data_IF_883201554836
#
_entry.id   IF_883201554836
#
_cell.length_a   1.000
_cell.length_b   1.000
_cell.length_c   1.000
_cell.angle_alpha   90.00
_cell.angle_beta   90.00
_cell.angle_gamma   90.00
#
_symmetry.space_group_name_H-M   'P 1'
#
loop_
_entity.id
_entity.type
_entity.pdbx_description
1 polymer ?
#
# COMPACT_ATOMS: atom_id res chain seq x y z
N UNK A 1 24.39 11.08 12.08
CA UNK A 1 23.80 11.13 13.08
C UNK A 1 22.82 12.14 13.74
N UNK A 2 23.57 13.70 13.29
CA UNK A 2 22.72 14.95 13.94
C UNK A 2 21.38 14.90 12.67
N UNK A 3 21.21 14.37 11.40
CA UNK A 3 19.89 14.00 10.97
C UNK A 3 18.61 13.52 11.41
N UNK A 4 19.12 12.37 12.34
CA UNK A 4 17.94 11.39 12.81
C UNK A 4 17.91 11.80 14.31
N UNK A 5 18.28 12.92 14.74
CA UNK A 5 17.88 13.51 15.88
C UNK A 5 16.65 14.45 15.74
N UNK A 6 17.22 15.64 14.59
CA UNK A 6 16.77 16.48 14.33
C UNK A 6 14.76 15.82 13.59
N UNK A 7 14.93 14.76 12.46
CA UNK A 7 13.91 14.07 12.35
C UNK A 7 13.03 13.68 13.38
N UNK A 8 13.76 13.04 14.29
CA UNK A 8 13.17 12.20 15.72
C UNK A 8 12.28 13.58 16.53
N UNK A 9 12.76 15.05 16.39
CA UNK A 9 12.16 16.05 17.38
C UNK A 9 10.90 17.04 17.00
N UNK A 10 11.06 16.70 15.01
CA UNK A 10 9.94 17.31 14.67
C UNK A 10 9.12 16.13 14.59
N UNK A 11 9.17 14.89 14.91
CA UNK A 11 8.29 13.84 14.83
C UNK A 11 7.19 13.99 16.58
N UNK A 12 8.34 14.66 17.16
CA UNK A 12 7.32 14.90 18.54
C UNK A 12 6.28 16.00 18.43
N UNK A 13 6.58 17.01 17.70
CA UNK A 13 5.57 18.28 17.40
C UNK A 13 6.06 19.44 18.36
N UNK A 14 6.76 18.86 19.09
CA UNK A 14 6.89 20.15 20.46
C UNK A 14 7.70 21.53 18.99
N UNK A 15 8.74 20.91 18.33
CA UNK A 15 9.34 21.62 18.05
C UNK A 15 8.42 22.58 16.60
N UNK A 16 7.76 21.84 16.10
CA UNK A 16 6.61 22.47 15.58
C UNK A 16 6.00 23.63 15.68
N UNK A 17 5.66 23.28 16.92
CA UNK A 17 4.75 24.32 17.96
C UNK A 17 5.47 25.47 18.46
N UNK A 18 6.68 25.12 18.77
CA UNK A 18 8.14 26.17 19.10
C UNK A 18 7.93 27.42 18.02
N UNK A 19 8.07 26.49 16.30
CA UNK A 19 8.27 27.24 15.09
C UNK A 19 7.10 28.18 15.50
N UNK A 20 5.88 27.66 15.30
CA UNK A 20 4.52 28.63 15.30
C UNK A 20 4.36 29.71 16.54
N UNK A 21 4.64 29.70 17.61
CA UNK A 21 5.22 30.04 18.58
C UNK A 21 5.40 31.55 18.54
N UNK A 22 6.44 31.28 17.42
CA UNK A 22 6.86 32.62 17.39
C UNK A 22 5.86 33.96 16.53
N UNK A 23 5.32 33.25 15.62
CA UNK A 23 4.38 33.78 14.80
C UNK A 23 2.88 34.19 15.45
N UNK A 24 2.43 33.04 15.87
CA UNK A 24 1.15 33.13 16.69
C UNK A 24 0.95 32.95 17.93
N UNK A 25 1.94 33.77 18.74
CA UNK A 25 2.30 33.25 20.02
C UNK A 25 0.84 33.45 21.28
N UNK A 26 -0.63 34.21 21.20
CA UNK A 26 -1.37 34.20 21.54
C UNK A 26 -2.15 32.92 21.38
N UNK A 27 -2.14 32.18 20.20
CA UNK A 27 -2.50 30.88 19.87
C UNK A 27 -2.28 29.36 20.40
N UNK A 28 -0.36 29.80 20.25
CA UNK A 28 0.10 28.73 20.79
C UNK A 28 0.66 28.99 22.13
N UNK A 29 0.10 28.12 23.16
CA UNK A 29 0.82 28.07 24.47
C UNK A 29 1.87 27.04 24.79
N UNK A 30 2.91 27.14 25.01
CA UNK A 30 4.02 26.30 25.04
C UNK A 30 3.75 25.56 25.88
N UNK A 31 3.43 25.86 27.15
CA UNK A 31 3.06 24.93 28.30
C UNK A 31 2.21 23.87 28.01
N UNK A 32 1.04 24.11 27.38
CA UNK A 32 0.29 23.02 26.77
C UNK A 32 1.00 21.53 26.04
N UNK A 33 2.00 21.77 25.46
CA UNK A 33 2.91 20.85 24.76
C UNK A 33 4.13 20.41 25.38
N UNK A 34 4.38 18.78 25.17
CA UNK A 34 5.19 18.23 26.46
C UNK A 34 6.35 18.07 25.11
N UNK A 35 7.79 17.92 25.57
CA UNK A 35 8.71 17.84 25.04
C UNK A 35 9.00 16.08 25.79
N UNK A 36 8.59 15.16 26.25
CA UNK A 36 8.27 14.08 26.22
C UNK A 36 8.53 12.78 25.14
N UNK A 37 8.89 11.83 25.41
CA UNK A 37 9.12 10.60 24.53
C UNK A 37 8.26 9.66 24.14
N UNK A 38 7.25 9.65 24.66
CA UNK A 38 6.21 8.55 24.92
C UNK A 38 5.32 9.05 23.79
N UNK A 39 4.60 8.16 22.70
CA UNK A 39 3.80 8.05 21.57
C UNK A 39 2.48 8.72 21.93
N UNK A 40 1.92 8.91 23.04
CA UNK A 40 1.10 9.18 23.91
C UNK A 40 1.22 11.14 24.07
N UNK A 41 2.30 11.39 24.63
CA UNK A 41 2.80 12.81 24.48
C UNK A 41 2.72 13.29 23.04
N UNK A 42 3.31 12.69 21.65
CA UNK A 42 3.51 13.26 20.66
C UNK A 42 2.34 13.43 20.17
N UNK A 43 1.03 12.28 20.01
CA UNK A 43 0.01 12.34 19.80
C UNK A 43 -0.95 13.36 20.01
N UNK A 44 -0.36 13.76 21.31
CA UNK A 44 -1.30 15.25 22.29
C UNK A 44 -0.62 16.30 21.59
N UNK A 45 0.73 16.25 21.08
CA UNK A 45 1.23 17.47 20.91
C UNK A 45 0.35 17.75 19.20
N UNK A 46 0.67 16.96 18.82
CA UNK A 46 0.17 16.97 17.00
C UNK A 46 -1.67 17.23 17.29
N UNK A 47 -2.38 16.26 17.77
CA UNK A 47 -3.98 16.86 18.33
C UNK A 47 -3.94 17.94 18.35
N UNK A 48 -3.04 18.97 19.22
CA UNK A 48 -2.95 20.39 19.49
C UNK A 48 -2.56 21.08 18.14
N UNK A 49 -1.60 21.11 17.55
CA UNK A 49 -1.16 21.23 16.12
C UNK A 49 -2.16 21.03 14.85
N UNK A 50 -2.81 19.96 14.80
CA UNK A 50 -3.86 19.60 14.13
C UNK A 50 -5.20 20.36 13.83
N UNK A 51 -5.64 20.96 15.36
CA UNK A 51 -6.78 21.75 15.59
C UNK A 51 -6.39 23.31 15.11
N UNK A 52 -4.78 23.68 15.82
CA UNK A 52 -4.45 24.81 15.21
C UNK A 52 -4.16 25.25 13.58
N UNK A 53 -3.60 24.08 13.21
CA UNK A 53 -3.67 23.87 11.50
C UNK A 53 -4.80 24.33 10.55
N UNK A 54 -6.03 23.79 11.37
CA UNK A 54 -7.30 23.44 10.35
C UNK A 54 -8.05 24.73 11.02
N UNK A 55 -8.11 25.49 12.27
CA UNK A 55 -8.45 26.86 12.38
C UNK A 55 -7.86 28.02 11.67
N UNK A 56 -6.35 27.97 11.39
CA UNK A 56 -6.02 28.95 10.50
C UNK A 56 -6.11 28.99 9.31
N UNK A 57 -6.63 27.77 9.26
CA UNK A 57 -6.46 27.15 7.63
C UNK A 57 -5.36 26.98 6.60
N UNK A 58 -4.47 26.57 7.41
CA UNK A 58 -2.82 26.48 6.89
C UNK A 58 -3.23 25.37 5.50
N UNK A 59 -2.58 25.33 4.82
CA UNK A 59 -2.28 24.62 3.12
C UNK A 59 -1.16 23.70 3.83
N UNK A 60 -1.89 22.56 4.76
CA UNK A 60 -0.87 21.62 5.07
C UNK A 60 -1.44 20.70 4.93
N UNK A 61 -1.33 19.36 3.94
CA UNK A 61 -1.77 18.03 3.91
C UNK A 61 -1.93 17.38 5.20
N UNK A 62 -3.04 16.44 5.78
CA UNK A 62 -3.32 15.43 6.96
C UNK A 62 -2.57 14.35 6.45
N UNK A 63 -2.13 13.90 5.35
CA UNK A 63 -0.97 12.56 5.20
C UNK A 63 0.48 13.12 5.70
N UNK A 64 0.54 14.32 5.31
CA UNK A 64 1.70 14.86 5.55
C UNK A 64 2.13 15.12 6.80
N UNK A 65 1.27 15.30 7.94
CA UNK A 65 1.67 15.66 9.17
C UNK A 65 1.51 13.89 9.80
N UNK A 66 0.63 13.32 9.32
CA UNK A 66 0.49 11.50 9.62
C UNK A 66 1.85 10.87 8.90
N UNK A 67 2.31 11.52 8.36
CA UNK A 67 3.72 10.37 7.88
C UNK A 67 5.05 11.32 8.38
N UNK A 68 4.72 12.37 8.86
CA UNK A 68 5.89 13.32 10.23
C UNK A 68 5.57 12.48 11.64
N UNK A 69 4.90 12.08 11.92
CA UNK A 69 4.31 11.94 13.05
C UNK A 69 4.87 10.51 13.14
N UNK A 70 5.31 9.78 12.32
CA UNK A 70 5.33 8.08 11.72
C UNK A 70 6.33 8.18 11.26
N UNK A 71 7.34 9.23 11.06
CA UNK A 71 9.10 9.36 10.56
C UNK A 71 8.84 7.94 8.78
N UNK A 72 7.99 8.53 8.56
CA UNK A 72 8.00 8.32 7.01
C UNK A 72 8.89 8.93 6.13
N UNK A 73 9.48 8.64 5.13
CA UNK A 73 10.84 9.00 4.58
C UNK A 73 10.27 9.74 3.97
N UNK A 74 11.27 11.47 4.03
CA UNK A 74 10.79 12.64 3.00
C UNK A 74 9.67 13.60 3.98
N UNK A 75 8.75 12.75 4.59
CA UNK A 75 7.62 13.80 5.41
C UNK A 75 7.90 14.80 5.92
N UNK A 76 9.34 14.41 7.20
CA UNK A 76 9.35 15.77 7.81
C UNK A 76 9.59 16.75 7.10
N UNK A 77 10.90 16.69 6.20
CA UNK A 77 11.60 17.46 5.36
C UNK A 77 10.58 18.16 4.98
N UNK A 78 9.56 17.73 3.55
CA UNK A 78 8.37 18.49 3.72
C UNK A 78 7.61 19.32 3.85
N UNK A 79 7.32 18.30 5.23
CA UNK A 79 6.46 19.65 5.81
C UNK A 79 7.14 21.00 6.78
N UNK A 80 8.46 20.53 7.05
CA UNK A 80 9.24 21.69 7.19
C UNK A 80 9.55 22.98 6.26
N UNK A 81 9.91 22.45 4.79
CA UNK A 81 9.67 22.92 3.82
C UNK A 81 8.57 24.34 3.53
N UNK A 82 7.46 22.88 3.49
CA UNK A 82 5.64 23.86 4.00
C UNK A 82 5.65 24.82 4.93
N UNK A 83 6.18 24.76 6.02
CA UNK A 83 5.97 25.63 7.31
C UNK A 83 6.78 26.39 6.65
N UNK A 84 8.08 26.57 6.23
CA UNK A 84 9.20 27.54 5.99
C UNK A 84 8.15 28.52 4.90
N UNK A 85 7.66 28.10 3.57
CA UNK A 85 6.88 28.48 2.67
C UNK A 85 5.66 29.30 3.24
N UNK A 86 5.06 28.28 4.27
CA UNK A 86 3.43 29.79 4.43
C UNK A 86 4.00 30.69 5.40
N UNK A 87 5.06 30.89 6.87
CA UNK A 87 5.56 31.33 7.30
C UNK A 87 6.18 32.94 6.61
N UNK A 88 6.97 32.39 5.91
CA UNK A 88 7.79 33.06 5.08
C UNK A 88 7.52 34.36 3.80
N UNK A 89 6.27 33.19 3.23
CA UNK A 89 6.01 33.66 1.51
C UNK A 89 6.78 33.40 1.31
N UNK A 90 7.95 32.72 1.33
CA UNK A 90 9.10 32.35 -0.05
C UNK A 90 8.91 30.87 -0.14
N UNK A 91 9.01 30.76 -1.65
CA UNK A 91 9.51 29.74 -2.60
C UNK A 91 10.63 28.85 -1.68
N UNK A 92 11.17 27.90 -1.51
CA UNK A 92 12.06 26.96 -1.43
C UNK A 92 12.44 26.43 -2.86
N UNK A 93 13.57 26.67 -2.96
CA UNK A 93 13.77 26.09 -4.92
C UNK A 93 14.16 24.66 -4.76
N UNK A 94 13.22 24.85 -5.64
CA UNK A 94 13.00 22.93 -5.45
C UNK A 94 13.80 22.34 -6.66
N UNK A 95 14.27 21.31 -7.28
CA UNK A 95 14.36 20.25 -8.48
C UNK A 95 12.66 19.73 -8.32
N UNK A 96 12.18 19.90 -9.21
CA UNK A 96 10.55 19.06 -9.52
C UNK A 96 10.81 17.58 -9.09
N UNK A 97 9.82 16.78 -8.15
CA UNK A 97 9.53 15.48 -8.03
C UNK A 97 9.60 14.75 -9.39
N UNK A 98 10.09 14.11 -10.04
CA UNK A 98 9.71 12.84 -10.62
C UNK A 98 8.41 12.32 -10.72
N UNK A 99 7.97 12.13 -9.75
CA UNK A 99 6.69 11.21 -8.68
C UNK A 99 5.79 11.88 -7.96
N UNK A 100 4.74 11.73 -7.67
CA UNK A 100 3.87 12.12 -6.78
C UNK A 100 4.33 11.99 -5.34
N UNK A 101 4.05 12.49 -3.97
CA UNK A 101 4.25 12.01 -3.17
C UNK A 101 3.56 12.01 -2.21
N UNK A 102 3.15 10.11 -1.98
CA UNK A 102 2.46 9.66 -1.56
C UNK A 102 3.09 8.56 -0.25
N UNK A 103 4.02 9.01 0.14
CA UNK A 103 4.72 8.45 1.45
C UNK A 103 4.64 7.19 1.78
N UNK A 104 5.18 6.01 0.25
CA UNK A 104 5.29 5.35 0.02
C UNK A 104 6.71 4.43 -0.53
N UNK A 105 6.77 3.52 -0.76
CA UNK A 105 8.24 3.09 -1.77
C UNK A 105 7.58 2.76 -3.15
N UNK A 106 6.70 2.92 -3.49
CA UNK A 106 5.99 2.79 -4.82
C UNK A 106 6.92 3.60 -5.87
N UNK A 107 7.36 4.79 -6.06
CA UNK A 107 8.47 5.16 -6.78
C UNK A 107 9.59 4.50 -6.74
N UNK A 108 9.90 4.61 -5.50
CA UNK A 108 11.59 3.25 -5.48
C UNK A 108 11.41 2.20 -6.21
N UNK A 109 10.30 1.32 -6.02
CA UNK A 109 9.93 0.04 -6.22
C UNK A 109 9.67 -0.19 -7.78
N UNK A 110 9.38 1.06 -8.54
CA UNK A 110 9.23 0.81 -9.71
C UNK A 110 10.09 0.89 -10.88
N UNK A 111 11.20 1.83 -10.12
CA UNK A 111 12.55 1.88 -11.25
C UNK A 111 13.39 0.53 -11.08
N UNK A 112 12.63 -0.20 -9.78
CA UNK A 112 13.60 -1.24 -9.58
C UNK A 112 13.65 -2.25 -10.79
N UNK A 113 14.22 -3.34 -11.04
CA UNK A 113 13.91 -4.41 -12.15
C UNK A 113 13.20 -5.45 -11.15
N UNK A 114 12.90 -6.38 -12.19
CA UNK A 114 11.35 -6.96 -11.42
C UNK A 114 12.10 -8.26 -10.08
N UNK A 115 13.29 -8.57 -9.95
CA UNK A 115 14.01 -9.66 -9.35
C UNK A 115 14.62 -8.30 -8.26
N UNK A 116 14.56 -7.29 -8.38
CA UNK A 116 15.35 -6.65 -6.80
C UNK A 116 14.29 -5.77 -6.11
N UNK A 117 12.83 -5.91 -6.57
CA UNK A 117 11.75 -5.28 -6.10
C UNK A 117 11.12 -6.49 -4.85
N UNK A 118 10.75 -5.58 -4.01
CA UNK A 118 10.44 -5.85 -2.48
C UNK A 118 9.58 -7.80 -2.10
N UNK A 119 9.84 -7.81 -1.23
CA UNK A 119 8.73 -9.12 -0.62
C UNK A 119 7.59 -8.29 -0.30
N UNK A 120 6.69 -9.22 -0.69
CA UNK A 120 5.37 -8.42 0.41
C UNK A 120 5.29 -8.52 1.59
N UNK A 121 6.36 -9.44 2.85
CA UNK A 121 7.02 -8.92 4.09
C UNK A 121 7.73 -7.58 4.11
N UNK A 122 8.38 -7.28 3.53
CA UNK A 122 9.23 -6.12 3.06
C UNK A 122 7.94 -5.06 2.36
N UNK A 123 7.39 -5.03 1.70
CA UNK A 123 6.39 -3.93 1.09
C UNK A 123 5.76 -3.22 2.36
N UNK A 124 5.00 -4.91 3.33
CA UNK A 124 4.50 -4.48 4.75
C UNK A 124 4.92 -3.82 5.68
N UNK A 125 6.81 -3.79 5.75
CA UNK A 125 7.76 -3.14 6.90
C UNK A 125 8.02 -2.06 6.29
N UNK A 126 8.03 -1.76 4.67
CA UNK A 126 8.49 -0.19 4.61
C UNK A 126 7.32 0.82 4.55
N UNK A 127 6.08 0.30 4.20
CA UNK A 127 4.98 1.14 4.41
C UNK A 127 4.19 1.40 5.38
N UNK A 128 4.39 0.61 6.34
CA UNK A 128 3.45 0.35 7.57
C UNK A 128 4.55 0.68 8.48
N UNK A 129 4.04 2.35 9.38
CA UNK A 129 5.62 1.79 10.62
C UNK A 129 4.71 1.21 11.57
N UNK A 130 5.40 0.99 13.08
CA UNK A 130 4.93 0.39 14.36
C UNK A 130 4.36 1.29 15.13
N UNK A 131 4.61 2.73 14.71
CA UNK A 131 3.51 4.01 15.37
C UNK A 131 2.79 4.08 14.68
N UNK A 132 2.04 3.76 13.40
CA UNK A 132 1.06 3.67 13.00
C UNK A 132 0.28 2.74 13.35
N UNK A 133 0.40 1.27 13.33
CA UNK A 133 -0.29 0.50 14.49
C UNK A 133 -0.46 0.64 16.18
N UNK A 134 0.57 0.94 16.57
CA UNK A 134 0.31 1.62 18.05
C UNK A 134 -0.83 2.49 17.61
N UNK A 135 -1.01 3.88 17.26
CA UNK A 135 -1.73 4.87 17.02
C UNK A 135 -3.57 4.44 17.13
N UNK A 136 -3.42 3.61 15.82
CA UNK A 136 -4.87 3.10 15.34
C UNK A 136 -6.03 2.62 16.98
N UNK A 137 -4.88 1.80 17.93
CA UNK A 137 -5.51 1.27 18.72
C UNK A 137 -6.41 0.21 18.63
N UNK A 138 -6.53 0.01 16.98
CA UNK A 138 -7.80 -1.27 17.08
C UNK A 138 -6.90 -2.40 15.82
N UNK A 139 -7.03 -3.67 16.50
CA UNK A 139 -6.31 -4.99 15.68
C UNK A 139 -6.64 -4.98 14.41
N UNK A 140 -8.35 -4.64 14.15
CA UNK A 140 -8.94 -4.92 13.19
C UNK A 140 -8.32 -3.81 12.08
N UNK A 141 -8.27 -2.26 12.24
CA UNK A 141 -7.70 -1.83 11.41
C UNK A 141 -5.84 -1.65 10.97
N UNK A 142 -5.26 -1.91 11.80
CA UNK A 142 -3.79 -2.22 11.30
C UNK A 142 -4.02 -3.53 10.62
N UNK A 143 -4.39 -5.11 10.54
CA UNK A 143 -4.77 -6.19 10.40
C UNK A 143 -5.13 -5.39 8.54
N UNK A 144 -6.25 -4.71 8.19
CA UNK A 144 -6.63 -4.44 6.92
C UNK A 144 -5.40 -3.30 6.51
N UNK A 145 -5.32 -2.08 6.98
CA UNK A 145 -4.00 -1.91 6.47
C UNK A 145 -2.82 -2.46 5.85
N UNK A 146 -2.41 -3.46 6.83
CA UNK A 146 -1.38 -4.54 6.40
C UNK A 146 -2.09 -5.64 4.95
N UNK A 147 -3.41 -6.02 5.15
CA UNK A 147 -3.85 -6.43 4.04
C UNK A 147 -3.90 -5.93 2.89
N UNK A 148 -3.83 -4.63 2.62
CA UNK A 148 -3.95 -3.62 1.69
C UNK A 148 -3.06 -3.73 0.96
N UNK A 149 -1.58 -3.72 1.74
CA UNK A 149 -0.81 -3.63 1.17
C UNK A 149 0.01 -4.91 0.65
N UNK A 150 -0.37 -5.71 1.09
CA UNK A 150 -0.26 -7.39 0.50
C UNK A 150 -1.33 -7.20 -1.03
N UNK A 151 -2.57 -6.93 -0.76
CA UNK A 151 -2.79 -7.11 -2.12
C UNK A 151 -2.53 -6.14 -3.06
N UNK A 152 -2.10 -5.28 -2.83
CA UNK A 152 -1.86 -4.31 -4.07
C UNK A 152 0.22 -5.02 -4.04
N UNK A 153 0.61 -5.47 -3.51
CA UNK A 153 2.10 -5.90 -3.96
C UNK A 153 1.52 -7.30 -4.78
N UNK A 154 0.74 -8.60 -4.47
CA UNK A 154 0.04 -9.24 -4.81
C UNK A 154 -0.54 -9.07 -6.92
N UNK A 155 -1.62 -7.61 -6.44
CA UNK A 155 -1.48 -7.62 -8.08
C UNK A 155 -0.42 -6.69 -8.47
N UNK A 156 0.68 -5.99 -8.04
CA UNK A 156 1.83 -5.85 -8.80
C UNK A 156 2.62 -6.87 -9.09
N UNK A 157 2.90 -7.90 -8.64
CA UNK A 157 3.80 -8.94 -9.24
C UNK A 157 2.20 -9.50 -10.20
N UNK A 158 1.02 -9.63 -10.40
CA UNK A 158 0.50 -10.19 -11.31
C UNK A 158 0.93 -9.38 -12.77
N UNK A 159 0.60 -7.40 -12.57
CA UNK A 159 0.93 -7.59 -13.76
C UNK A 159 2.25 -7.58 -14.34
N UNK A 160 3.59 -7.47 -13.53
CA UNK A 160 4.82 -7.67 -14.03
C UNK A 160 4.61 -9.14 -14.55
N UNK A 161 3.84 -10.24 -14.64
CA UNK A 161 3.88 -11.36 -15.36
C UNK A 161 3.12 -11.18 -16.80
N UNK A 162 2.25 -10.43 -16.72
CA UNK A 162 1.44 -10.00 -17.97
C UNK A 162 2.10 -9.18 -18.76
N UNK A 163 3.04 -8.68 -18.38
CA UNK A 163 3.94 -7.69 -19.03
C UNK A 163 5.46 -8.54 -19.54
N UNK A 164 6.00 -9.57 -18.83
CA UNK A 164 6.86 -10.69 -19.63
C UNK A 164 6.13 -11.77 -19.37
N UNK A 165 5.60 -12.50 -20.20
CA UNK A 165 5.27 -14.12 -20.12
C UNK A 165 6.02 -14.89 -20.37
N UNK A 166 7.02 -13.96 -21.14
CA UNK A 166 8.12 -15.13 -21.93
C UNK A 166 9.51 -15.77 -20.46
N UNK A 167 9.07 -14.86 -19.65
CA UNK A 167 10.35 -14.80 -18.74
C UNK A 167 9.62 -15.81 -17.36
N UNK A 168 8.33 -15.62 -17.26
CA UNK A 168 7.28 -16.84 -16.16
C UNK A 168 6.69 -17.80 -17.01
N UNK A 169 7.36 -18.43 -18.09
CA UNK A 169 6.25 -19.32 -18.82
C UNK A 169 5.01 -20.08 -18.24
N UNK A 170 4.14 -18.30 -19.20
CA UNK A 170 2.87 -18.22 -18.84
C UNK A 170 2.36 -18.89 -20.08
N UNK A 171 1.61 -19.78 -20.05
CA UNK A 171 1.18 -20.56 -21.53
C UNK A 171 0.07 -19.88 -21.28
N UNK A 172 -0.28 -19.75 -23.09
CA UNK A 172 -1.10 -18.44 -23.58
C UNK A 172 -2.46 -19.05 -23.23
N UNK A 173 -3.42 -18.41 -23.00
CA UNK A 173 -4.69 -18.75 -22.48
C UNK A 173 -5.52 -19.55 -23.92
N UNK A 174 -6.58 -20.09 -23.68
CA UNK A 174 -7.36 -21.12 -24.73
C UNK A 174 -7.97 -20.08 -26.17
N UNK A 175 -8.11 -19.00 -25.24
CA UNK A 175 -8.81 -18.35 -25.86
C UNK A 175 -7.44 -17.00 -26.97
N UNK A 176 -6.82 -17.07 -26.65
CA UNK A 176 -5.30 -16.65 -27.22
C UNK A 176 -4.81 -17.98 -28.13
N UNK A 177 -4.88 -19.04 -27.77
CA UNK A 177 -4.95 -20.02 -28.95
C UNK A 177 -6.01 -20.01 -30.18
N UNK A 178 -7.16 -20.24 -29.68
CA UNK A 178 -8.30 -20.10 -30.57
C UNK A 178 -8.25 -19.11 -31.84
N UNK A 179 -8.12 -19.54 -32.85
CA UNK A 179 -8.06 -18.73 -34.19
C UNK A 179 -9.65 -18.20 -34.65
N UNK A 180 -9.77 -17.02 -34.15
CA UNK A 180 -10.95 -15.76 -34.22
C UNK A 180 -10.89 -16.03 -35.79
N UNK A 181 -11.81 -17.16 -36.27
CA UNK A 181 -13.01 -16.51 -37.41
C UNK A 181 -13.81 -15.20 -37.87
N UNK A 182 -13.44 -14.06 -38.54
CA UNK A 182 -14.29 -13.14 -38.50
C UNK A 182 -15.56 -13.02 -39.00
N UNK A 183 -16.62 -12.98 -38.89
CA UNK A 183 -18.28 -13.28 -39.18
C UNK A 183 -17.85 -12.79 -40.67
N UNK A 184 -18.83 -13.99 -41.62
CA UNK A 184 -18.62 -14.12 -42.90
C UNK A 184 -19.64 -12.61 -43.53
N UNK A 185 -19.10 -11.99 -44.24
CA UNK A 185 -19.67 -10.70 -44.80
C UNK A 185 -20.85 -11.04 -44.97
N UNK A 186 -21.75 -10.02 -44.72
CA UNK A 186 -23.24 -10.18 -44.48
C UNK A 186 -23.94 -10.42 -46.46
N UNK A 187 -24.49 -11.19 -46.28
CA UNK A 187 -24.73 -11.33 -47.65
C UNK A 187 -25.48 -9.97 -48.37
N UNK A 188 -25.61 -9.37 -49.26
CA UNK A 188 -26.29 -8.08 -49.81
C UNK A 188 -27.29 -8.83 -50.45
N UNK A 189 -28.43 -8.49 -50.10
CA UNK A 189 -29.78 -9.26 -50.46
C UNK A 189 -30.00 -8.60 -51.72
N UNK A 190 -29.58 -9.61 -53.08
CA UNK A 190 -30.70 -9.33 -54.38
C UNK A 190 -31.40 -9.91 -54.00
N UNK A 191 -32.40 -9.82 -54.19
CA UNK A 191 -33.66 -10.66 -54.04
C UNK A 191 -33.90 -11.71 -55.94
N UNK A 192 -33.71 -12.72 -55.58
CA UNK A 192 -34.65 -13.60 -56.73
C UNK A 192 -34.43 -15.06 -56.53
N UNK A 193 -35.75 -15.67 -56.72
CA UNK A 193 -35.83 -17.35 -57.03
C UNK A 193 -35.55 -18.11 -56.46
N UNK A 194 -36.44 -18.96 -55.96
CA UNK A 194 -36.87 -20.49 -55.67
C UNK A 194 -36.47 -21.55 -56.22
N UNK A 195 -35.45 -22.31 -55.80
CA UNK A 195 -35.02 -23.63 -55.93
C UNK A 195 -34.57 -24.42 -55.14
N UNK A 196 -35.53 -25.33 -55.06
CA UNK A 196 -35.35 -26.48 -53.77
C UNK A 196 -34.24 -27.65 -54.52
N UNK A 197 -33.45 -27.77 -53.74
CA UNK A 197 -32.86 -29.36 -54.01
C UNK A 197 -31.87 -29.49 -52.39
N UNK A 198 -32.46 -30.18 -52.06
CA UNK A 198 -31.79 -30.83 -50.92
C UNK A 198 -30.46 -31.90 -51.10
N UNK A 199 -29.68 -32.04 -50.02
CA UNK A 199 -29.01 -33.27 -50.13
C UNK A 199 -29.29 -33.72 -48.39
N UNK A 200 -29.17 -35.35 -48.46
CA UNK A 200 -29.76 -36.35 -47.65
C UNK A 200 -28.39 -36.61 -47.14
N UNK A 201 -28.76 -36.56 -45.70
CA UNK A 201 -27.60 -37.14 -44.49
C UNK A 201 -26.86 -37.24 -43.76
N UNK A 202 -26.59 -37.39 -42.35
CA UNK A 202 -25.43 -37.30 -41.62
C UNK A 202 -26.12 -37.89 -40.16
N UNK A 203 -27.04 -38.00 -39.65
CA UNK A 203 -27.11 -37.91 -38.35
C UNK A 203 -26.06 -38.83 -37.41
N UNK A 204 -25.29 -38.36 -36.68
CA UNK A 204 -24.82 -38.80 -35.75
C UNK A 204 -24.98 -37.46 -34.60
N UNK A 205 -25.13 -38.63 -33.42
CA UNK A 205 -25.63 -38.33 -32.42
C UNK A 205 -24.75 -37.57 -31.09
N UNK A 206 -25.38 -37.52 -30.39
CA UNK A 206 -24.48 -36.23 -29.21
C UNK A 206 -23.57 -37.49 -28.37
N UNK A 207 -22.65 -37.67 -28.04
CA UNK A 207 -21.85 -38.13 -27.03
C UNK A 207 -21.87 -37.36 -25.79
N UNK A 208 -22.34 -37.46 -24.70
CA UNK A 208 -22.66 -37.32 -23.60
C UNK A 208 -21.68 -36.27 -23.44
N UNK A 209 -22.11 -34.90 -22.48
CA UNK A 209 -21.29 -34.31 -21.83
C UNK A 209 -20.78 -34.08 -20.14
N UNK A 210 -19.60 -34.55 -20.46
CA UNK A 210 -18.94 -34.76 -19.61
C UNK A 210 -18.42 -33.50 -18.59
N UNK A 211 -19.13 -33.20 -17.77
CA UNK A 211 -18.64 -31.76 -16.95
C UNK A 211 -17.13 -32.37 -16.14
N UNK A 212 -15.98 -31.30 -16.25
CA UNK A 212 -14.65 -31.25 -15.78
C UNK A 212 -14.94 -31.61 -14.24
N UNK A 213 -14.52 -32.69 -13.78
CA UNK A 213 -14.56 -32.92 -12.13
C UNK A 213 -13.29 -32.78 -11.91
N UNK A 214 -13.12 -31.92 -10.68
CA UNK A 214 -11.58 -31.48 -9.74
C UNK A 214 -11.33 -32.27 -9.93
N UNK A 215 -10.08 -32.97 -10.36
CA UNK A 215 -8.95 -33.87 -10.18
C UNK A 215 -8.08 -32.82 -9.04
N UNK A 216 -8.14 -33.66 -7.66
CA UNK A 216 -7.68 -32.87 -6.69
C UNK A 216 -6.71 -33.85 -5.89
N UNK A 217 -5.32 -34.29 -7.27
CA UNK A 217 -3.76 -34.26 -6.68
C UNK A 217 -2.84 -33.43 -6.32
N UNK A 218 -3.35 -33.04 -4.89
CA UNK A 218 -2.42 -32.46 -4.57
C UNK A 218 -1.78 -33.30 -3.02
N UNK A 219 -0.50 -33.86 -3.01
CA UNK A 219 -0.09 -34.54 -1.82
C UNK A 219 0.66 -33.52 -1.29
N UNK A 220 -0.25 -33.06 0.13
CA UNK A 220 0.64 -32.65 1.32
C UNK A 220 1.18 -33.10 1.74
N UNK A 221 2.63 -32.95 2.67
CA UNK A 221 3.44 -33.92 3.28
C UNK A 221 3.08 -33.35 4.47
N UNK A 222 2.31 -33.77 5.48
CA UNK A 222 2.63 -33.24 6.70
C UNK A 222 3.82 -33.14 7.98
N UNK A 223 4.24 -32.34 8.10
CA UNK A 223 5.44 -32.50 8.98
C UNK A 223 5.51 -32.28 10.16
N UNK A 224 5.50 -33.18 11.01
CA UNK A 224 5.16 -33.01 12.57
C UNK A 224 6.62 -32.43 13.35
N UNK A 225 6.09 -31.29 13.84
CA UNK A 225 7.16 -31.06 14.73
C UNK A 225 6.95 -31.07 16.06
N UNK A 226 8.17 -31.69 16.52
CA UNK A 226 8.57 -31.95 17.91
C UNK A 226 8.62 -31.07 18.63
N UNK A 227 7.98 -30.23 19.07
CA UNK A 227 8.24 -28.81 20.56
C UNK A 227 8.22 -29.28 21.24
N UNK A 228 9.91 -29.08 21.87
CA UNK A 228 10.44 -29.41 22.95
C UNK A 228 9.53 -28.21 23.86
N UNK A 229 9.57 -29.19 25.31
CA UNK A 229 8.62 -28.85 26.06
C UNK A 229 9.39 -27.60 26.88
N UNK A 230 8.70 -26.59 26.52
CA UNK A 230 8.93 -25.17 27.50
C UNK A 230 8.84 -25.51 29.34
N UNK A 231 10.00 -25.45 29.73
CA UNK A 231 10.17 -25.40 31.34
C UNK A 231 9.32 -24.64 31.80
N UNK A 232 8.12 -25.00 32.58
CA UNK A 232 7.42 -24.10 33.46
C UNK A 232 8.21 -23.62 34.42
N UNK A 233 7.78 -21.96 34.61
CA UNK A 233 8.34 -21.24 35.48
C UNK A 233 8.59 -21.58 36.56
N UNK A 234 9.80 -21.42 36.98
CA UNK A 234 9.90 -21.03 38.82
C UNK A 234 9.21 -20.19 39.20
N UNK A 235 8.27 -20.07 39.88
CA UNK A 235 7.47 -19.18 40.91
C UNK A 235 8.28 -18.91 41.76
N UNK A 236 9.16 -18.14 41.75
CA UNK A 236 9.38 -17.49 43.55
C UNK A 236 9.02 -16.19 44.22
N UNK A 237 7.96 -16.76 45.15
CA UNK A 237 7.38 -15.57 45.92
C UNK A 237 8.80 -14.42 46.38
N UNK A 238 8.18 -13.53 45.98
CA UNK A 238 8.40 -12.37 47.04
C UNK A 238 8.79 -12.21 48.63
N UNK A 239 9.63 -12.57 48.86
CA UNK A 239 10.11 -11.78 50.24
C UNK A 239 9.85 -10.24 50.49
N UNK A 240 9.70 -10.17 51.98
CA UNK A 240 9.06 -8.89 52.40
C UNK A 240 10.10 -8.01 52.05
#
# INVERSE_FOLDING_TARGET
>A
MCLLAFFRDLTNGYLVAEIFSWYYPQEIQMHSYNNGTSLDSKQRNWSLLKIFIKRHKLDIEEELLEGTIHCKEGAAQLLVERIYNILTNREVKKMNPEHEIDFTDRAYQAKLPMHARSTASQAVKNNLKTTEIMADGSIILSQQKSQHIINDHIENRRHERMEAPERFNIKPTLGELATRIPPPPEPSYTSSSLGNKTPKNGMKTPKSINSPTRESTVQFKEINVQQLNRPKDMRQPLQA
#
